data_IF_000657528844
#
_entry.id   IF_000657528844
#
_cell.length_a   1.000
_cell.length_b   1.000
_cell.length_c   1.000
_cell.angle_alpha   90.00
_cell.angle_beta   90.00
_cell.angle_gamma   90.00
#
_symmetry.space_group_name_H-M   'P 1'
#
loop_
_entity.id
_entity.type
_entity.pdbx_description
1 polymer ?
#
# COMPACT_ATOMS: atom_id res chain seq x y z
N UNK A 1 76.84 -6.64 10.63
CA UNK A 1 74.63 -6.24 10.69
C UNK A 1 74.55 -6.19 9.10
N UNK A 2 73.65 -6.83 8.51
CA UNK A 2 73.05 -6.85 7.60
C UNK A 2 72.35 -7.75 7.40
N UNK A 3 71.27 -7.75 8.19
CA UNK A 3 70.18 -8.73 8.02
C UNK A 3 68.74 -8.11 7.21
N UNK A 4 68.38 -9.34 6.16
CA UNK A 4 67.10 -9.21 5.69
C UNK A 4 66.61 -7.63 4.81
N UNK A 5 66.70 -7.89 3.60
CA UNK A 5 65.22 -7.20 3.02
C UNK A 5 66.01 -7.41 1.55
N UNK A 6 65.85 -8.63 0.74
CA UNK A 6 65.95 -8.58 -0.56
C UNK A 6 65.33 -10.23 -0.90
N UNK A 7 64.33 -10.26 -0.30
CA UNK A 7 63.39 -11.72 -0.57
C UNK A 7 62.04 -11.50 -0.60
N UNK A 8 61.50 -9.88 -0.92
CA UNK A 8 60.78 -9.53 -1.74
C UNK A 8 60.75 -8.81 -3.18
N UNK A 9 60.03 -8.90 -3.98
CA UNK A 9 60.32 -7.96 -5.28
C UNK A 9 61.20 -9.06 -6.41
N UNK A 10 60.21 -10.58 -6.27
CA UNK A 10 60.29 -11.46 -7.84
C UNK A 10 59.17 -12.53 -7.76
N UNK A 11 57.76 -11.95 -6.91
CA UNK A 11 57.06 -12.32 -7.41
C UNK A 11 56.27 -12.19 -8.75
N UNK A 12 55.99 -12.99 -9.58
CA UNK A 12 56.19 -13.02 -11.19
C UNK A 12 54.70 -12.18 -11.51
N UNK A 13 54.83 -11.48 -12.41
CA UNK A 13 54.06 -10.44 -12.65
C UNK A 13 52.34 -11.50 -13.11
N UNK A 14 52.86 -12.45 -13.45
CA UNK A 14 51.41 -13.47 -13.45
C UNK A 14 50.62 -13.53 -12.09
N UNK A 15 51.26 -13.38 -10.75
CA UNK A 15 50.75 -13.38 -9.75
C UNK A 15 49.71 -12.82 -8.77
N UNK A 16 50.37 -11.46 -9.40
CA UNK A 16 49.95 -10.46 -9.28
C UNK A 16 48.50 -9.95 -9.79
N UNK A 17 48.31 -10.66 -11.55
CA UNK A 17 47.23 -11.23 -12.17
C UNK A 17 46.39 -11.69 -11.95
N UNK A 18 46.62 -12.81 -11.55
CA UNK A 18 45.66 -13.61 -10.98
C UNK A 18 45.12 -13.65 -9.64
N UNK A 19 45.92 -12.64 -9.15
CA UNK A 19 45.34 -12.19 -7.48
C UNK A 19 44.00 -10.79 -8.05
N UNK A 20 44.30 -10.14 -9.06
CA UNK A 20 43.51 -9.02 -9.32
C UNK A 20 42.49 -9.87 -9.86
N UNK A 21 42.46 -11.30 -11.18
CA UNK A 21 41.61 -11.51 -11.64
C UNK A 21 40.58 -12.10 -10.50
N UNK A 22 40.94 -12.61 -9.73
CA UNK A 22 40.35 -13.37 -8.70
C UNK A 22 39.64 -12.54 -7.72
N UNK A 23 40.37 -11.86 -7.51
CA UNK A 23 39.25 -10.20 -6.23
C UNK A 23 38.38 -9.30 -7.02
N UNK A 24 38.58 -9.03 -8.73
CA UNK A 24 37.88 -8.55 -9.48
C UNK A 24 36.19 -9.68 -10.03
N UNK A 25 36.64 -10.97 -10.02
CA UNK A 25 35.79 -11.74 -9.76
C UNK A 25 34.90 -12.49 -8.43
N UNK A 26 35.15 -12.28 -7.34
CA UNK A 26 35.05 -12.28 -6.16
C UNK A 26 33.79 -11.16 -6.35
N UNK A 27 34.32 -9.94 -6.61
CA UNK A 27 33.41 -8.85 -6.10
C UNK A 27 32.12 -8.75 -7.27
N UNK A 28 32.64 -9.28 -8.48
CA UNK A 28 31.71 -9.20 -9.09
C UNK A 28 30.07 -10.35 -9.60
N UNK A 29 31.01 -11.37 -8.41
CA UNK A 29 30.10 -12.21 -7.66
C UNK A 29 29.43 -11.84 -6.67
N UNK A 30 29.66 -10.52 -6.14
CA UNK A 30 28.71 -10.44 -4.67
C UNK A 30 27.76 -8.90 -5.09
N UNK A 31 28.07 -8.51 -6.34
CA UNK A 31 27.28 -7.60 -6.90
C UNK A 31 25.87 -8.78 -7.25
N UNK A 32 26.30 -9.93 -8.16
CA UNK A 32 24.79 -10.64 -8.70
C UNK A 32 24.03 -11.29 -7.60
N UNK A 33 25.08 -11.23 -6.49
CA UNK A 33 24.89 -12.39 -5.14
C UNK A 33 23.24 -11.42 -4.62
N UNK A 34 23.11 -10.62 -4.85
CA UNK A 34 22.37 -9.46 -4.00
C UNK A 34 20.67 -9.88 -4.85
N UNK A 35 20.98 -9.91 -6.14
CA UNK A 35 19.94 -10.44 -6.88
C UNK A 35 19.14 -12.13 -6.74
N UNK A 36 20.08 -12.42 -6.07
CA UNK A 36 19.48 -14.08 -5.71
C UNK A 36 18.34 -14.24 -4.51
N UNK A 37 18.51 -13.13 -3.60
CA UNK A 37 17.91 -12.88 -2.19
C UNK A 37 16.37 -12.40 -2.91
N UNK A 38 16.04 -12.16 -3.74
CA UNK A 38 14.83 -11.42 -3.91
C UNK A 38 13.71 -12.96 -4.88
N UNK A 39 14.85 -14.04 -5.42
CA UNK A 39 13.81 -15.04 -5.96
C UNK A 39 13.42 -16.00 -4.61
N UNK A 40 13.49 -15.61 -3.12
CA UNK A 40 12.92 -16.77 -2.38
C UNK A 40 11.90 -16.04 -1.58
N UNK A 41 11.39 -15.30 -2.35
CA UNK A 41 9.41 -14.69 -1.32
C UNK A 41 8.71 -15.60 -2.74
N UNK A 42 8.90 -16.13 -3.26
CA UNK A 42 7.71 -16.74 -4.38
C UNK A 42 7.53 -18.26 -4.22
N UNK A 43 8.24 -18.64 -3.32
CA UNK A 43 8.00 -20.22 -3.05
C UNK A 43 7.20 -20.44 -1.77
N UNK A 44 6.56 -19.30 -1.15
CA UNK A 44 6.12 -19.06 -0.05
C UNK A 44 3.82 -19.09 -0.15
N UNK A 45 3.85 -18.77 -1.85
CA UNK A 45 2.52 -18.77 -2.04
C UNK A 45 1.97 -20.39 -2.58
N UNK A 46 2.19 -21.02 -2.42
CA UNK A 46 1.28 -22.02 -2.62
C UNK A 46 1.42 -22.70 -1.17
N UNK A 47 0.62 -22.43 -0.53
CA UNK A 47 -0.08 -22.87 0.75
C UNK A 47 -1.90 -22.79 0.32
N UNK A 48 -1.63 -23.65 -0.87
CA UNK A 48 -3.74 -23.56 -0.66
C UNK A 48 -4.12 -24.04 1.23
N UNK A 49 -4.31 -22.68 1.65
CA UNK A 49 -4.70 -22.68 2.85
C UNK A 49 -6.78 -22.66 2.39
N UNK A 50 -6.78 -23.97 2.09
CA UNK A 50 -8.61 -24.49 1.93
C UNK A 50 -9.18 -24.02 2.99
N UNK A 51 -10.01 -22.93 3.35
CA UNK A 51 -10.35 -21.93 4.27
C UNK A 51 -11.68 -22.97 4.09
N UNK A 52 -11.98 -24.52 4.61
CA UNK A 52 -13.39 -24.82 5.16
C UNK A 52 -13.72 -23.92 6.21
N UNK A 53 -14.67 -23.11 6.12
CA UNK A 53 -15.66 -22.41 6.91
C UNK A 53 -16.89 -23.63 6.40
N UNK A 54 -16.31 -24.31 7.87
CA UNK A 54 -17.45 -24.84 8.75
C UNK A 54 -17.58 -23.97 9.96
N UNK A 55 -17.69 -22.77 10.05
CA UNK A 55 -18.12 -22.21 11.38
C UNK A 55 -19.83 -22.46 11.13
N UNK A 56 -20.01 -22.98 12.28
CA UNK A 56 -21.59 -23.20 12.33
C UNK A 56 -21.82 -21.61 13.20
N UNK A 57 -23.13 -21.90 12.20
CA UNK A 57 -24.07 -20.19 12.03
C UNK A 57 -24.05 -19.83 13.99
N UNK A 58 -23.78 -18.87 14.36
CA UNK A 58 -23.81 -18.09 15.77
C UNK A 58 -25.66 -18.02 15.47
N UNK A 59 -26.28 -18.47 16.01
CA UNK A 59 -28.05 -18.56 16.32
C UNK A 59 -28.16 -16.87 16.71
N UNK A 60 -28.11 -15.79 16.35
CA UNK A 60 -27.69 -14.41 16.71
C UNK A 60 -29.85 -14.89 17.05
N UNK A 61 -29.93 -15.04 18.09
CA UNK A 61 -31.56 -15.01 19.30
C UNK A 61 -31.01 -13.26 19.78
N UNK A 62 -31.36 -12.46 19.11
CA UNK A 62 -31.36 -10.74 19.19
C UNK A 62 -32.79 -11.24 20.00
N UNK A 63 -33.35 -10.97 21.51
CA UNK A 63 -34.61 -10.27 21.39
C UNK A 63 -35.05 -9.23 20.93
N UNK A 64 -36.31 -10.03 19.95
CA UNK A 64 -37.60 -8.78 19.30
C UNK A 64 -37.68 -7.94 20.24
N UNK A 65 -37.40 -6.65 20.49
CA UNK A 65 -38.72 -5.33 20.72
C UNK A 65 -39.32 -5.44 19.70
N UNK A 66 -40.27 -5.48 20.06
CA UNK A 66 -41.57 -5.19 19.17
C UNK A 66 -41.92 -3.56 19.38
N UNK A 67 -41.65 -2.68 18.23
CA UNK A 67 -42.39 -1.55 18.13
C UNK A 67 -43.24 -1.68 17.17
N UNK A 68 -44.21 -1.56 16.86
CA UNK A 68 -45.42 -1.78 16.06
C UNK A 68 -45.48 -0.50 15.10
N UNK A 69 -44.82 -1.34 13.90
CA UNK A 69 -44.47 -0.59 12.80
C UNK A 69 -44.39 -1.90 11.75
N UNK A 70 -45.73 -1.49 10.91
CA UNK A 70 -45.31 -2.79 9.45
C UNK A 70 -44.36 -4.04 9.32
N UNK A 71 -43.48 -5.13 9.85
CA UNK A 71 -42.85 -4.76 9.18
C UNK A 71 -43.13 -6.16 7.85
N UNK A 72 -42.79 -5.05 6.79
CA UNK A 72 -42.46 -5.54 5.21
C UNK A 72 -41.54 -6.52 5.45
N UNK A 73 -41.60 -7.98 5.02
CA UNK A 73 -41.19 -8.88 4.44
C UNK A 73 -40.86 -8.77 2.98
N UNK A 74 -39.43 -8.48 2.57
CA UNK A 74 -38.94 -8.00 1.38
C UNK A 74 -38.35 -9.29 0.91
N UNK A 75 -38.22 -9.84 -0.22
CA UNK A 75 -37.09 -10.84 -0.89
C UNK A 75 -35.84 -10.23 -1.05
N UNK A 76 -34.96 -11.34 0.02
CA UNK A 76 -33.74 -11.33 -0.79
C UNK A 76 -32.78 -11.14 -1.84
N UNK A 77 -33.80 -10.91 -2.77
CA UNK A 77 -33.23 -10.46 -4.18
C UNK A 77 -32.06 -9.29 -4.03
N UNK A 78 -30.83 -9.61 -4.99
CA UNK A 78 -29.42 -8.50 -5.01
C UNK A 78 -30.05 -7.92 -6.19
N UNK A 79 -29.69 -6.59 -6.56
CA UNK A 79 -29.50 -5.97 -7.92
C UNK A 79 -27.75 -5.57 -8.15
N UNK A 80 -26.89 -5.75 -8.99
CA UNK A 80 -26.19 -5.55 -9.39
C UNK A 80 -26.00 -4.19 -9.84
N UNK A 81 -24.80 -3.62 -9.31
CA UNK A 81 -24.54 -2.05 -9.37
C UNK A 81 -23.75 -1.79 -11.11
N UNK A 82 -23.32 -0.73 -11.74
CA UNK A 82 -22.74 -0.25 -12.75
C UNK A 82 -21.02 -0.78 -11.55
N UNK A 83 -20.98 -0.24 -10.77
CA UNK A 83 -19.85 -0.41 -9.70
C UNK A 83 -19.30 -2.04 -9.64
N UNK A 84 -20.05 -2.69 -9.65
CA UNK A 84 -20.15 -4.32 -9.09
C UNK A 84 -20.46 -4.57 -7.59
N UNK A 85 -20.68 -3.36 -7.27
CA UNK A 85 -21.48 -3.98 -5.62
C UNK A 85 -22.77 -4.17 -6.04
N UNK A 86 -23.68 -4.84 -4.82
CA UNK A 86 -25.40 -5.28 -5.10
C UNK A 86 -25.73 -4.94 -4.14
N UNK A 87 -27.37 -4.52 -4.44
CA UNK A 87 -28.06 -3.49 -3.42
C UNK A 87 -29.09 -5.08 -3.39
N UNK A 88 -30.33 -4.60 -2.00
CA UNK A 88 -30.83 -5.21 -2.13
C UNK A 88 -32.46 -4.90 -2.11
N UNK A 89 -33.76 -5.16 -2.02
CA UNK A 89 -34.49 -4.28 -1.67
C UNK A 89 -34.87 -3.57 -0.27
N UNK A 90 -35.36 -2.84 -0.08
CA UNK A 90 -35.51 -1.78 1.01
C UNK A 90 -36.97 -0.80 1.22
N UNK A 91 -37.16 -0.57 2.38
CA UNK A 91 -38.28 0.05 2.54
C UNK A 91 -40.04 -0.76 2.52
N UNK A 92 -41.02 0.22 2.55
CA UNK A 92 -42.93 -0.79 2.69
C UNK A 92 -43.08 -1.45 1.06
N UNK A 93 -42.79 -0.54 -0.18
CA UNK A 93 -42.64 -1.18 -1.15
C UNK A 93 -41.77 -1.94 -2.25
N UNK A 94 -40.64 -2.22 -1.09
CA UNK A 94 -39.74 -3.59 -1.16
C UNK A 94 -38.64 -3.25 -2.53
N UNK A 95 -38.82 -1.78 -2.56
CA UNK A 95 -38.22 -1.31 -4.07
C UNK A 95 -35.95 -1.35 -3.75
N UNK A 96 -35.66 -2.18 -4.66
CA UNK A 96 -34.30 -1.93 -5.00
C UNK A 96 -33.96 -0.62 -4.18
N UNK A 97 -32.58 -0.54 -2.91
CA UNK A 97 -31.84 0.52 -2.82
C UNK A 97 -30.95 1.09 -3.98
N UNK A 98 -31.19 2.38 -3.39
CA UNK A 98 -30.20 2.95 -4.50
C UNK A 98 -28.63 2.75 -4.70
N UNK A 99 -27.52 2.49 -6.02
CA UNK A 99 -27.09 1.98 -5.73
C UNK A 99 -25.56 2.91 -5.08
N UNK A 100 -24.70 2.66 -4.77
CA UNK A 100 -23.91 3.51 -4.36
C UNK A 100 -23.45 4.53 -5.31
N UNK A 101 -24.27 6.14 -5.65
CA UNK A 101 -23.60 6.60 -6.68
C UNK A 101 -21.73 6.56 -6.14
N UNK A 102 -21.03 5.73 -7.27
CA UNK A 102 -19.51 5.77 -7.16
C UNK A 102 -19.36 6.66 -6.28
N UNK A 103 -18.82 6.14 -4.93
CA UNK A 103 -18.09 7.08 -3.64
C UNK A 103 -17.17 7.62 -3.97
N UNK A 104 -17.53 8.97 -4.38
CA UNK A 104 -16.58 9.90 -4.94
C UNK A 104 -15.14 9.59 -4.66
N UNK A 105 -14.52 9.09 -5.34
CA UNK A 105 -12.89 8.67 -5.66
C UNK A 105 -12.61 9.84 -5.14
N UNK A 106 -12.15 10.06 -3.41
CA UNK A 106 -12.01 11.66 -3.41
C UNK A 106 -11.30 12.04 -4.06
N UNK A 107 -11.73 13.30 -4.67
CA UNK A 107 -11.52 13.79 -6.01
C UNK A 107 -10.17 14.70 -6.08
N UNK A 108 -8.72 13.54 -5.84
CA UNK A 108 -7.56 13.65 -5.86
C UNK A 108 -7.18 14.08 -7.47
N UNK A 109 -6.51 15.23 -7.55
CA UNK A 109 -6.17 15.67 -8.94
C UNK A 109 -5.21 14.46 -9.62
N UNK A 110 -4.32 14.06 -8.37
CA UNK A 110 -3.24 12.89 -8.49
C UNK A 110 -2.81 12.33 -7.59
N UNK A 111 -3.07 10.84 -7.73
CA UNK A 111 -2.87 10.03 -6.93
C UNK A 111 -1.81 9.56 -6.74
N UNK A 112 -1.23 8.93 -5.49
CA UNK A 112 0.12 8.72 -5.11
C UNK A 112 0.65 7.31 -5.64
N UNK A 113 1.39 6.97 -6.89
CA UNK A 113 1.70 5.75 -6.81
C UNK A 113 2.75 4.86 -6.08
N UNK A 114 2.86 3.80 -6.12
CA UNK A 114 4.24 2.87 -5.29
C UNK A 114 5.42 3.40 -5.84
N UNK A 115 5.44 3.77 -7.18
CA UNK A 115 6.96 4.57 -7.49
C UNK A 115 7.35 5.72 -6.76
N UNK A 116 6.47 6.57 -6.59
CA UNK A 116 6.43 8.04 -5.81
C UNK A 116 7.01 7.31 -4.23
N UNK A 117 6.37 6.40 -3.59
CA UNK A 117 6.70 5.99 -2.16
C UNK A 117 7.93 4.80 -1.75
N UNK A 118 8.67 4.88 -2.76
CA UNK A 118 9.69 3.63 -2.63
C UNK A 118 11.07 4.90 -2.84
N UNK A 119 10.75 6.52 -3.13
CA UNK A 119 11.79 7.55 -3.05
C UNK A 119 12.47 7.20 -1.87
N UNK A 120 14.13 7.10 -2.07
CA UNK A 120 14.71 6.92 -0.44
C UNK A 120 15.08 9.03 -0.33
N UNK A 121 14.64 9.51 -1.04
CA UNK A 121 14.94 10.95 -0.73
C UNK A 121 13.97 11.70 -2.02
N UNK A 122 13.48 13.29 -1.51
CA UNK A 122 13.01 13.97 -2.10
C UNK A 122 13.60 15.33 -2.40
N UNK A 123 13.91 16.04 -3.32
CA UNK A 123 14.44 17.25 -3.65
C UNK A 123 13.73 18.09 -2.86
N UNK A 124 14.31 19.51 -2.81
CA UNK A 124 14.13 20.30 -1.82
C UNK A 124 13.02 21.63 -2.92
N UNK A 125 12.23 21.71 -4.01
CA UNK A 125 11.71 22.40 -4.50
C UNK A 125 10.41 23.09 -3.61
N UNK A 126 10.37 24.16 -3.44
CA UNK A 126 8.79 24.53 -3.03
C UNK A 126 7.91 24.62 -4.13
N UNK A 127 6.84 23.63 -4.12
CA UNK A 127 6.24 23.29 -4.91
C UNK A 127 4.54 22.60 -4.05
N UNK A 128 3.93 23.58 -3.42
CA UNK A 128 3.26 22.57 -2.80
C UNK A 128 2.29 22.30 -3.07
N UNK A 129 1.73 21.33 -2.42
CA UNK A 129 0.32 20.41 -2.53
C UNK A 129 -0.38 20.11 -1.29
N UNK A 130 -1.70 19.49 -1.31
CA UNK A 130 -2.71 19.33 -0.25
C UNK A 130 -3.15 17.73 -0.71
N UNK A 131 -2.16 17.06 0.18
CA UNK A 131 -2.06 15.65 0.28
C UNK A 131 -3.61 15.44 1.58
N UNK A 132 -4.13 14.34 1.22
CA UNK A 132 -5.06 13.42 1.66
C UNK A 132 -4.49 12.63 2.64
N UNK A 133 -4.88 12.61 3.59
CA UNK A 133 -3.75 11.67 5.24
C UNK A 133 -4.65 10.99 5.40
N UNK A 134 -4.39 9.75 5.17
CA UNK A 134 -5.78 8.37 5.92
C UNK A 134 -4.75 8.76 7.72
N UNK A 135 -5.51 9.07 8.42
CA UNK A 135 -5.27 8.96 9.83
C UNK A 135 -6.10 7.64 10.42
N UNK A 136 -5.34 6.88 11.40
CA UNK A 136 -5.71 5.83 12.37
C UNK A 136 -7.02 6.79 13.70
N UNK A 137 -7.85 6.87 13.29
CA UNK A 137 -8.46 7.20 14.72
C UNK A 137 -9.06 6.38 15.45
N UNK A 138 -9.51 6.74 16.65
CA UNK A 138 -10.19 6.01 17.58
C UNK A 138 -11.58 5.18 17.06
N UNK A 139 -12.56 6.01 16.43
CA UNK A 139 -13.53 5.47 16.30
C UNK A 139 -13.79 5.76 14.20
N UNK A 140 -14.44 4.48 13.70
CA UNK A 140 -14.40 4.43 12.33
C UNK A 140 -15.56 4.87 11.68
N UNK A 141 -15.99 5.61 10.67
CA UNK A 141 -15.38 6.02 9.56
C UNK A 141 -13.86 6.54 9.99
N UNK A 142 -12.57 7.08 9.37
CA UNK A 142 -12.00 7.99 9.49
C UNK A 142 -11.58 8.51 8.24
N UNK A 143 -12.15 9.56 8.19
CA UNK A 143 -12.43 10.56 6.62
C UNK A 143 -10.51 11.26 6.95
N UNK A 144 -9.92 11.14 5.19
CA UNK A 144 -8.54 11.68 5.39
C UNK A 144 -8.83 13.19 5.62
N UNK A 145 -7.62 13.72 6.40
CA UNK A 145 -7.27 14.57 7.01
C UNK A 145 -6.49 15.57 6.05
N UNK A 146 -6.81 16.98 5.14
CA UNK A 146 -5.84 17.80 4.42
C UNK A 146 -4.74 18.23 5.04
N UNK A 147 -3.48 17.63 4.48
CA UNK A 147 -2.48 17.94 5.28
C UNK A 147 -1.86 18.31 4.31
N UNK A 148 -0.72 20.12 4.37
CA UNK A 148 -0.16 20.85 3.05
C UNK A 148 0.84 20.44 2.93
N UNK A 149 2.04 19.91 2.08
CA UNK A 149 3.39 19.18 2.18
C UNK A 149 3.74 20.25 0.95
N UNK A 150 5.93 20.59 1.58
CA UNK A 150 6.18 21.19 0.22
C UNK A 150 6.59 20.76 -0.88
N UNK A 151 6.50 19.75 -1.19
CA UNK A 151 5.82 19.43 -2.58
C UNK A 151 5.38 17.94 -2.79
N UNK A 152 4.95 17.31 -3.90
CA UNK A 152 4.67 16.26 -4.32
C UNK A 152 5.39 14.98 -4.26
N UNK A 153 6.49 15.31 -4.22
CA UNK A 153 7.31 13.76 -3.55
C UNK A 153 7.02 13.87 -1.83
N UNK A 154 7.27 14.98 -1.81
CA UNK A 154 7.33 15.08 0.03
C UNK A 154 5.61 14.26 0.36
N UNK A 155 5.43 14.47 -0.16
CA UNK A 155 3.41 14.05 0.43
C UNK A 155 3.53 12.80 -0.24
N UNK A 156 4.00 12.33 -1.40
CA UNK A 156 3.44 10.62 -1.66
C UNK A 156 4.63 9.92 -1.43
N UNK A 157 5.54 10.36 -0.41
CA UNK A 157 6.52 9.58 0.37
C UNK A 157 5.83 9.30 1.88
N UNK A 158 5.31 10.20 1.87
CA UNK A 158 4.00 9.52 4.00
C UNK A 158 3.20 8.59 3.29
N UNK A 159 3.16 7.06 3.51
CA UNK A 159 2.77 6.08 3.39
C UNK A 159 1.19 6.30 3.74
N UNK A 160 0.76 7.37 4.44
CA UNK A 160 -0.64 7.77 4.93
C UNK A 160 -1.21 8.38 3.73
N UNK A 161 -0.70 9.01 2.81
CA UNK A 161 -1.10 9.77 2.13
C UNK A 161 -2.02 9.33 0.48
N UNK A 162 -2.94 8.85 0.30
CA UNK A 162 -3.87 8.32 -0.55
C UNK A 162 -3.63 8.91 -2.05
N UNK A 163 -3.47 10.16 -2.24
CA UNK A 163 -3.48 11.38 -2.77
C UNK A 163 -3.34 12.96 -2.56
N UNK A 164 -2.79 13.69 -3.90
CA UNK A 164 -2.97 15.32 -3.44
C UNK A 164 -3.87 15.96 -4.64
N UNK A 165 -3.84 17.12 -4.09
CA UNK A 165 -4.26 18.01 -5.58
C UNK A 165 -2.99 20.03 -4.88
N UNK A 166 -3.25 20.25 -6.32
CA UNK A 166 -2.04 21.07 -6.68
C UNK A 166 -2.28 22.47 -5.70
N UNK A 167 -1.43 22.83 -4.56
CA UNK A 167 -1.38 23.86 -4.24
C UNK A 167 -1.49 23.76 -2.72
N UNK A 168 -1.77 24.61 -1.92
CA UNK A 168 -1.37 24.22 -0.05
C UNK A 168 -3.20 24.31 0.36
N UNK A 169 -3.20 23.19 1.36
CA UNK A 169 -4.82 23.43 1.29
C UNK A 169 -5.67 24.66 2.17
N UNK A 170 -6.88 24.66 1.77
CA UNK A 170 -7.23 25.22 2.58
C UNK A 170 -7.93 25.43 3.58
N UNK A 171 -7.56 26.11 4.22
CA UNK A 171 -7.99 26.24 6.05
C UNK A 171 -9.38 26.03 5.91
N UNK A 172 -10.00 26.18 4.67
CA UNK A 172 -11.76 26.31 5.11
C UNK A 172 -12.78 24.96 4.13
N UNK A 173 -11.50 23.97 4.48
CA UNK A 173 -12.84 22.79 4.54
C UNK A 173 -13.84 23.13 6.04
N UNK A 174 -15.15 22.81 5.69
CA UNK A 174 -16.21 23.31 6.51
C UNK A 174 -15.74 22.22 7.72
N UNK A 175 -16.51 22.54 8.86
CA UNK A 175 -17.01 22.42 10.22
C UNK A 175 -17.48 21.27 10.39
#
# INVERSE_FOLDING_TARGET
>A
MTKSHKLLVLVPPLLIGLTILLTMFILQHRENQKVADFFDVLEMATTTDSFTVTDPVPTSTSPVTSDSDNQVMCTMEAKMCPDGSFVGRQGPDCAFAACPSSQEEPEYATACELSQREVEACIEIYAPVCGQKQVQCITAPCPAIPTTYSNSCFACMDAQVLGYTEGACSTEGNQ
#
